data_IF_839635115743
#
_entry.id   IF_839635115743
#
_cell.length_a   1.000
_cell.length_b   1.000
_cell.length_c   1.000
_cell.angle_alpha   90.00
_cell.angle_beta   90.00
_cell.angle_gamma   90.00
#
_symmetry.space_group_name_H-M   'P 1'
#
loop_
_entity.id
_entity.type
_entity.pdbx_description
1 polymer ?
#
# COMPACT_ATOMS: atom_id res chain seq x y z
N UNK A 1 -25.85 -20.31 -22.99
CA UNK A 1 -24.34 -20.03 -22.90
C UNK A 1 -23.37 -19.57 -21.85
N UNK A 2 -24.33 -18.37 -20.99
CA UNK A 2 -23.22 -17.67 -19.85
C UNK A 2 -22.56 -18.25 -18.63
N UNK A 3 -23.48 -19.35 -18.58
CA UNK A 3 -23.50 -19.95 -16.76
C UNK A 3 -21.83 -20.83 -16.78
N UNK A 4 -22.07 -21.39 -18.19
CA UNK A 4 -20.77 -22.05 -18.38
C UNK A 4 -19.61 -21.41 -18.12
N UNK A 5 -19.11 -20.32 -18.95
CA UNK A 5 -17.91 -19.55 -19.60
C UNK A 5 -17.86 -18.77 -18.15
N UNK A 6 -18.49 -18.22 -17.29
CA UNK A 6 -18.74 -17.83 -15.61
C UNK A 6 -17.62 -18.76 -14.80
N UNK A 7 -18.52 -20.06 -15.06
CA UNK A 7 -17.61 -20.97 -13.97
C UNK A 7 -16.58 -21.44 -14.35
N UNK A 8 -16.03 -21.56 -15.75
CA UNK A 8 -14.68 -21.69 -15.99
C UNK A 8 -13.35 -20.73 -16.12
N UNK A 9 -14.48 -19.66 -15.84
CA UNK A 9 -13.43 -18.46 -15.51
C UNK A 9 -13.33 -18.25 -14.04
N UNK A 10 -14.15 -18.45 -13.08
CA UNK A 10 -14.28 -18.49 -11.67
C UNK A 10 -13.10 -20.01 -11.77
N UNK A 11 -12.86 -20.83 -11.83
CA UNK A 11 -12.58 -21.98 -11.55
C UNK A 11 -10.70 -21.45 -12.03
N UNK A 12 -10.79 -21.08 -13.25
CA UNK A 12 -9.48 -20.87 -13.41
C UNK A 12 -8.72 -19.88 -13.09
N UNK A 13 -9.69 -18.46 -11.99
CA UNK A 13 -9.35 -17.45 -11.39
C UNK A 13 -8.83 -18.35 -10.38
N UNK A 14 -9.57 -19.59 -9.65
CA UNK A 14 -8.89 -19.88 -8.15
C UNK A 14 -7.93 -20.89 -8.61
N UNK A 15 -7.71 -21.67 -9.36
CA UNK A 15 -6.25 -22.24 -10.06
C UNK A 15 -5.26 -21.39 -9.24
N UNK A 16 -5.28 -20.48 -10.50
CA UNK A 16 -4.72 -19.52 -10.32
C UNK A 16 -3.90 -18.97 -9.19
N UNK A 17 -5.18 -18.86 -8.00
CA UNK A 17 -4.86 -18.06 -6.61
C UNK A 17 -4.01 -19.11 -6.02
N UNK A 18 -4.76 -20.46 -5.81
CA UNK A 18 -3.64 -21.27 -5.82
C UNK A 18 -2.56 -21.24 -5.50
N UNK A 19 -1.98 -21.51 -6.99
CA UNK A 19 -0.62 -21.55 -7.42
C UNK A 19 0.02 -20.25 -7.36
N UNK A 20 -0.39 -19.48 -7.18
CA UNK A 20 0.55 -17.64 -6.59
C UNK A 20 0.18 -18.30 -5.16
N UNK A 21 -0.30 -18.87 -4.29
CA UNK A 21 -0.39 -18.77 -2.95
C UNK A 21 1.04 -19.60 -2.49
N UNK A 22 1.26 -20.88 -3.41
CA UNK A 22 2.34 -22.09 -2.87
C UNK A 22 3.55 -21.04 -3.52
N UNK A 23 3.46 -20.67 -4.96
CA UNK A 23 4.79 -19.88 -4.91
C UNK A 23 5.25 -19.05 -4.19
N UNK A 24 4.43 -18.21 -3.42
CA UNK A 24 4.52 -17.26 -2.35
C UNK A 24 4.84 -18.02 -1.30
N UNK A 25 4.13 -19.19 -0.27
CA UNK A 25 4.53 -20.30 0.74
C UNK A 25 6.23 -20.52 -0.04
N UNK A 26 6.66 -20.85 -0.80
CA UNK A 26 8.09 -21.21 -1.07
C UNK A 26 9.03 -20.06 -0.70
N UNK A 27 8.63 -18.79 -1.71
CA UNK A 27 9.57 -17.71 -1.20
C UNK A 27 9.81 -17.25 0.25
N UNK A 28 8.29 -17.54 1.12
CA UNK A 28 7.98 -17.00 2.61
C UNK A 28 9.09 -18.06 3.17
N UNK A 29 8.64 -19.31 2.99
CA UNK A 29 9.61 -20.58 3.75
C UNK A 29 11.17 -20.33 4.08
N UNK A 30 11.89 -19.26 3.24
CA UNK A 30 12.86 -18.75 3.81
C UNK A 30 13.20 -17.47 4.38
N UNK A 31 11.90 -17.18 5.44
CA UNK A 31 11.80 -16.40 6.41
C UNK A 31 11.80 -17.58 8.05
N UNK A 32 12.29 -16.49 8.84
CA UNK A 32 11.79 -17.11 9.94
C UNK A 32 11.35 -18.65 10.42
N UNK A 33 11.16 -19.38 11.26
CA UNK A 33 10.34 -19.80 11.78
C UNK A 33 9.13 -19.46 12.44
N UNK A 34 8.61 -19.88 12.41
CA UNK A 34 6.85 -19.53 13.57
C UNK A 34 6.15 -18.29 12.73
N UNK A 35 6.90 -17.27 11.69
CA UNK A 35 6.21 -16.20 11.03
C UNK A 35 5.26 -17.17 10.21
N UNK A 36 4.01 -16.33 10.21
CA UNK A 36 3.29 -15.93 9.16
C UNK A 36 3.54 -15.65 7.68
N UNK A 37 2.80 -15.72 6.84
CA UNK A 37 2.54 -15.16 5.57
C UNK A 37 1.40 -14.37 4.96
N UNK A 38 1.79 -13.25 3.77
CA UNK A 38 1.43 -12.61 3.07
C UNK A 38 1.72 -12.87 1.42
N UNK A 39 0.66 -13.19 0.51
CA UNK A 39 1.13 -12.96 -0.78
C UNK A 39 0.30 -12.06 -1.24
N UNK A 40 0.84 -11.21 -1.68
CA UNK A 40 0.14 -9.51 -2.62
C UNK A 40 0.53 -9.34 -3.61
N UNK A 41 -0.67 -9.13 -3.96
CA UNK A 41 -0.38 -8.18 -5.83
C UNK A 41 0.68 -6.93 -6.17
N UNK A 42 2.01 -7.36 -6.66
CA UNK A 42 3.18 -6.19 -6.50
C UNK A 42 2.87 -5.84 -8.01
N UNK A 43 3.34 -4.43 -7.14
CA UNK A 43 3.58 -3.88 -9.08
C UNK A 43 4.65 -3.25 -9.33
N UNK A 44 5.08 -2.96 -10.43
CA UNK A 44 6.36 -2.73 -11.43
C UNK A 44 5.72 -1.69 -12.50
N UNK A 45 4.95 -0.60 -12.13
CA UNK A 45 4.75 0.38 -12.93
C UNK A 45 6.55 1.28 -12.70
N UNK A 46 6.12 2.09 -13.95
CA UNK A 46 7.58 2.83 -13.62
C UNK A 46 7.27 3.63 -12.85
N UNK A 47 8.44 4.65 -12.23
CA UNK A 47 8.67 5.30 -11.68
C UNK A 47 8.89 6.95 -12.12
N UNK A 48 8.39 7.83 -12.83
CA UNK A 48 7.62 8.83 -13.16
C UNK A 48 7.58 10.25 -12.45
N UNK A 49 8.11 11.17 -13.23
CA UNK A 49 7.88 12.36 -12.50
C UNK A 49 6.77 12.97 -12.22
N UNK A 50 5.96 13.21 -10.99
CA UNK A 50 4.78 13.47 -11.10
C UNK A 50 3.52 14.83 -11.68
N UNK A 51 2.69 14.63 -12.68
CA UNK A 51 2.27 15.49 -13.52
C UNK A 51 1.98 16.90 -12.45
N UNK A 52 2.65 17.96 -13.43
CA UNK A 52 2.44 19.25 -12.45
C UNK A 52 0.81 19.55 -12.26
N UNK A 53 -0.14 18.62 -13.00
CA UNK A 53 -1.92 19.41 -13.34
C UNK A 53 -1.96 18.37 -12.05
N UNK A 54 -1.64 17.72 -11.45
CA UNK A 54 -2.00 16.75 -10.51
C UNK A 54 -1.62 17.46 -9.08
N UNK A 55 -0.83 17.50 -9.02
CA UNK A 55 0.44 18.13 -7.65
C UNK A 55 -0.51 19.66 -7.83
N UNK A 56 -0.72 20.42 -8.92
CA UNK A 56 -1.85 21.84 -8.57
C UNK A 56 -3.13 21.69 -8.00
N UNK A 57 -3.86 20.12 -8.68
CA UNK A 57 -5.52 20.06 -8.37
C UNK A 57 -5.26 19.43 -6.57
N UNK A 58 -4.33 18.71 -6.66
CA UNK A 58 -3.99 17.70 -4.89
C UNK A 58 -3.79 19.22 -4.04
N UNK A 59 -3.28 20.16 -4.38
CA UNK A 59 -2.85 20.97 -3.70
C UNK A 59 -3.73 22.41 -3.74
N UNK A 60 -4.72 22.43 -4.48
CA UNK A 60 -6.20 22.93 -4.44
C UNK A 60 -7.01 22.05 -3.32
N UNK A 61 -7.05 20.65 -3.06
CA UNK A 61 -7.82 20.29 -2.71
C UNK A 61 -7.17 20.57 -1.21
N UNK A 62 -6.30 20.22 -1.22
CA UNK A 62 -4.91 20.69 0.57
C UNK A 62 -5.44 21.73 0.93
N UNK A 63 -5.61 23.40 -0.01
CA UNK A 63 -5.63 24.42 0.82
C UNK A 63 -6.86 24.73 1.09
N UNK A 64 -8.09 23.99 0.40
CA UNK A 64 -9.35 23.90 0.92
C UNK A 64 -10.16 23.20 2.14
N UNK A 65 -8.95 22.33 2.20
CA UNK A 65 -9.73 21.15 3.81
C UNK A 65 -8.84 21.98 4.51
N UNK A 66 -7.56 22.61 4.27
CA UNK A 66 -6.64 22.87 5.74
C UNK A 66 -7.53 24.51 6.00
N UNK A 67 -8.37 25.12 5.36
CA UNK A 67 -8.63 26.34 5.58
C UNK A 67 -10.02 26.06 6.50
N UNK A 68 -11.08 25.12 5.92
CA UNK A 68 -11.84 24.03 6.52
C UNK A 68 -11.34 23.73 8.40
N UNK A 69 -10.75 23.05 8.27
CA UNK A 69 -10.09 22.22 9.20
C UNK A 69 -9.37 23.90 10.23
N UNK A 70 -8.59 24.72 10.19
CA UNK A 70 -8.35 25.69 10.85
C UNK A 70 -9.66 26.77 10.93
N UNK A 71 -10.46 26.84 10.24
CA UNK A 71 -11.88 27.84 10.49
C UNK A 71 -12.62 26.71 11.67
N UNK A 72 -12.09 25.47 12.06
CA UNK A 72 -13.20 24.43 12.88
C UNK A 72 -13.87 23.87 12.33
N UNK A 73 -14.26 24.01 10.85
CA UNK A 73 -15.45 23.72 10.58
C UNK A 73 -15.02 22.23 10.38
N UNK A 74 -16.36 21.44 10.43
CA UNK A 74 -16.38 19.81 9.78
C UNK A 74 -16.42 19.87 8.40
N UNK A 75 -15.83 18.64 7.88
CA UNK A 75 -15.77 18.05 6.58
C UNK A 75 -16.74 16.53 6.31
N UNK A 76 -16.38 16.66 5.28
CA UNK A 76 -17.15 15.60 4.58
C UNK A 76 -16.69 13.95 5.59
N UNK A 77 -17.08 13.61 5.79
CA UNK A 77 -17.02 12.48 7.30
C UNK A 77 -16.46 11.43 6.94
N UNK A 78 -15.35 11.01 7.31
CA UNK A 78 -14.85 10.05 7.20
C UNK A 78 -15.23 8.75 7.20
N UNK A 79 -15.51 7.79 6.27
CA UNK A 79 -15.96 6.40 6.76
C UNK A 79 -15.55 5.65 7.84
N UNK A 80 -16.84 5.37 8.76
CA UNK A 80 -16.38 4.74 10.27
C UNK A 80 -15.95 3.63 9.99
N UNK A 81 -14.21 3.84 9.67
CA UNK A 81 -13.36 1.81 9.24
C UNK A 81 -13.74 1.01 10.89
N UNK A 82 -13.73 0.02 10.56
CA UNK A 82 -13.82 -0.90 11.65
C UNK A 82 -12.58 -0.37 12.64
N UNK A 83 -12.34 -0.32 14.08
CA UNK A 83 -11.37 0.37 14.79
C UNK A 83 -10.45 -1.00 14.74
N UNK A 84 -9.56 -0.85 13.31
CA UNK A 84 -8.45 -1.95 13.81
C UNK A 84 -7.16 -1.53 14.53
N UNK A 85 -6.44 -1.84 15.10
CA UNK A 85 -5.85 -1.34 15.95
C UNK A 85 -4.87 -0.68 15.32
N UNK A 86 -4.08 0.66 14.83
CA UNK A 86 -3.17 1.35 14.52
C UNK A 86 -1.60 0.65 14.60
N UNK A 87 -1.53 -0.38 15.33
CA UNK A 87 -0.35 -0.85 16.22
C UNK A 87 0.44 -2.28 15.66
N UNK A 88 -0.01 -2.39 14.29
CA UNK A 88 0.68 -3.63 14.00
C UNK A 88 1.59 -2.86 12.46
N UNK A 89 2.39 -3.52 12.60
CA UNK A 89 3.80 -3.39 12.11
C UNK A 89 3.35 -4.06 10.05
N UNK A 90 2.63 -4.49 10.21
CA UNK A 90 2.24 -5.14 8.74
C UNK A 90 1.76 -4.05 7.63
N UNK A 91 1.04 -2.79 7.54
CA UNK A 91 0.84 -1.60 6.88
C UNK A 91 2.55 -1.51 6.10
N UNK A 92 3.54 -1.13 6.52
CA UNK A 92 4.68 -0.24 5.68
C UNK A 92 5.04 -1.57 4.88
N UNK A 93 5.31 -2.87 5.70
CA UNK A 93 5.93 -4.40 5.04
C UNK A 93 4.82 -4.57 3.74
N UNK A 94 3.56 -4.18 3.79
CA UNK A 94 2.67 -4.58 3.05
C UNK A 94 2.67 -3.67 1.74
N UNK A 95 2.84 -2.25 2.03
CA UNK A 95 2.57 -1.38 0.97
C UNK A 95 4.28 -1.17 0.46
N UNK A 96 5.44 -1.64 0.86
CA UNK A 96 6.54 -1.88 0.48
C UNK A 96 6.60 -3.04 -0.28
N UNK A 97 6.04 -4.23 -0.47
CA UNK A 97 5.87 -5.82 -0.80
C UNK A 97 5.23 -5.91 -2.08
N UNK A 98 4.14 -4.94 -1.84
CA UNK A 98 2.97 -4.86 -2.88
C UNK A 98 3.69 -3.90 -3.92
N UNK A 99 3.48 -2.60 -3.30
CA UNK A 99 4.25 -1.46 -3.87
C UNK A 99 2.78 -0.63 -3.87
N UNK A 100 2.25 -0.23 -3.03
CA UNK A 100 1.33 0.11 -3.11
C UNK A 100 0.04 0.09 -4.42
N UNK A 101 -0.30 -1.19 -4.49
CA UNK A 101 -1.55 -1.56 -5.03
C UNK A 101 -2.89 -0.94 -4.67
N UNK A 102 -3.15 -0.57 -3.50
CA UNK A 102 -4.00 0.29 -2.96
C UNK A 102 -4.40 1.38 -2.50
N UNK A 103 -2.31 2.25 -3.57
CA UNK A 103 -2.46 3.67 -3.40
C UNK A 103 -2.33 4.32 -5.05
N UNK A 104 -3.25 2.95 -5.61
CA UNK A 104 -3.89 3.94 -7.28
C UNK A 104 -5.11 4.59 -6.88
N UNK A 105 -6.08 4.25 -5.68
CA UNK A 105 -7.11 4.64 -5.48
C UNK A 105 -6.96 6.18 -4.33
N UNK A 106 -5.74 6.09 -3.93
CA UNK A 106 -5.50 7.32 -3.26
C UNK A 106 -5.13 8.88 -4.10
N UNK A 107 -4.80 8.32 -6.01
CA UNK A 107 -4.64 9.28 -6.20
C UNK A 107 -5.83 10.10 -6.41
N UNK A 108 -7.03 9.72 -7.12
CA UNK A 108 -8.33 9.77 -7.37
C UNK A 108 -9.19 10.45 -6.15
N UNK A 109 -8.79 9.98 -4.75
CA UNK A 109 -9.63 10.62 -3.83
C UNK A 109 -8.40 11.46 -2.73
N UNK A 110 -7.26 11.99 -3.49
CA UNK A 110 -6.08 13.08 -2.82
C UNK A 110 -5.95 12.99 -1.08
N UNK A 111 -5.01 11.28 -1.49
CA UNK A 111 -4.35 10.24 -0.63
C UNK A 111 -5.02 10.34 0.57
N UNK A 112 -6.63 10.41 0.62
CA UNK A 112 -7.92 10.65 1.47
C UNK A 112 -7.19 11.45 2.76
N UNK A 113 -6.79 12.84 2.38
CA UNK A 113 -6.54 13.84 3.19
C UNK A 113 -8.04 14.62 3.09
N UNK A 114 -8.44 14.17 4.55
CA UNK A 114 -9.43 15.19 5.06
C UNK A 114 -9.90 16.36 6.12
N UNK A 115 -10.84 17.18 5.90
CA UNK A 115 -10.59 18.09 7.10
C UNK A 115 -10.49 17.31 8.09
N UNK A 116 -10.89 16.16 8.79
CA UNK A 116 -10.74 15.40 9.93
C UNK A 116 -9.24 15.38 10.24
N UNK A 117 -8.09 14.78 9.44
CA UNK A 117 -7.23 14.21 8.97
C UNK A 117 -6.26 15.89 9.30
N UNK A 118 -6.59 16.86 8.25
CA UNK A 118 -5.72 17.85 8.80
C UNK A 118 -6.18 18.70 9.88
N UNK A 119 -7.22 18.41 10.80
CA UNK A 119 -7.41 18.87 11.91
C UNK A 119 -6.80 18.67 12.96
N UNK A 120 -6.39 17.18 13.07
CA UNK A 120 -5.97 16.48 13.71
C UNK A 120 -4.18 16.70 13.37
N UNK A 121 -3.89 16.26 12.36
CA UNK A 121 -2.16 16.29 11.91
C UNK A 121 -2.03 18.49 12.47
N UNK A 122 -3.19 19.58 12.27
CA UNK A 122 -2.47 20.87 12.75
C UNK A 122 -2.67 20.93 14.53
N UNK A 123 -3.04 20.10 14.96
CA UNK A 123 -2.85 20.22 16.90
C UNK A 123 -1.83 19.25 17.16
N UNK A 124 -1.62 18.36 16.42
CA UNK A 124 -1.29 17.09 17.18
C UNK A 124 0.74 17.46 17.07
N UNK A 125 1.66 17.63 17.86
CA UNK A 125 2.61 17.72 18.22
C UNK A 125 3.25 19.00 18.20
N UNK A 126 1.96 20.18 17.91
CA UNK A 126 2.70 21.56 18.21
C UNK A 126 1.99 21.49 19.82
N UNK A 127 2.78 22.09 20.97
CA UNK A 127 2.23 22.46 22.52
C UNK A 127 2.48 23.60 22.20
N UNK A 128 2.55 24.73 21.56
CA UNK A 128 2.73 25.74 21.68
C UNK A 128 1.86 26.81 20.82
N UNK A 129 0.90 26.12 20.01
CA UNK A 129 0.01 26.51 18.82
C UNK A 129 -0.25 25.54 17.87
N UNK A 130 -1.19 25.60 17.51
CA UNK A 130 -1.71 24.74 16.19
C UNK A 130 -1.20 25.66 14.88
N UNK A 131 -0.51 24.30 13.99
CA UNK A 131 0.35 25.01 12.41
C UNK A 131 -1.17 25.48 11.62
N UNK A 132 -0.08 26.50 10.95
CA UNK A 132 -1.39 27.36 10.10
C UNK A 132 -1.53 26.87 8.90
N UNK A 133 -2.28 27.12 7.94
CA UNK A 133 -2.95 26.40 7.03
C UNK A 133 -1.83 26.01 6.11
N UNK A 134 -1.41 27.43 5.59
CA UNK A 134 0.10 27.64 4.67
C UNK A 134 0.87 26.64 5.21
N UNK A 135 1.51 26.43 5.97
CA UNK A 135 2.08 25.76 6.77
C UNK A 135 2.37 24.58 6.64
N UNK A 136 0.90 23.94 6.67
CA UNK A 136 0.49 22.60 6.97
C UNK A 136 0.70 22.07 5.79
N UNK A 137 -0.33 23.20 4.66
CA UNK A 137 0.17 22.59 3.32
C UNK A 137 1.50 22.42 2.32
N UNK A 138 2.46 23.44 3.11
CA UNK A 138 3.83 23.62 2.58
C UNK A 138 4.39 22.12 2.82
N UNK A 139 4.47 21.61 4.19
CA UNK A 139 5.07 20.69 5.27
C UNK A 139 4.67 19.23 4.21
N UNK A 140 3.16 18.88 3.76
CA UNK A 140 2.27 18.09 3.20
C UNK A 140 3.06 17.91 1.46
N UNK A 141 3.51 18.82 1.25
CA UNK A 141 3.56 18.87 -0.62
C UNK A 141 5.12 18.81 -0.40
N UNK A 142 6.26 19.36 0.11
CA UNK A 142 7.24 18.79 0.67
C UNK A 142 7.72 17.35 0.66
N UNK A 143 6.76 16.45 0.90
CA UNK A 143 7.07 14.76 1.06
C UNK A 143 6.38 14.28 -0.35
N UNK A 144 6.40 15.41 -1.64
CA UNK A 144 5.85 14.53 -2.84
C UNK A 144 7.04 14.23 -3.16
N UNK A 145 7.65 12.96 -3.78
CA UNK A 145 8.59 12.74 -4.31
C UNK A 145 9.28 13.01 -5.71
N UNK A 146 10.78 13.47 -5.86
CA UNK A 146 11.13 13.41 -7.13
C UNK A 146 10.20 12.84 -8.45
N UNK A 147 10.41 11.77 -7.99
CA UNK A 147 9.39 10.24 -9.15
C UNK A 147 9.08 9.61 -8.00
N UNK A 148 7.22 9.19 -9.08
CA UNK A 148 6.74 8.65 -7.82
C UNK A 148 5.93 7.12 -9.08
N UNK A 149 5.87 6.40 -8.23
CA UNK A 149 4.33 4.90 -9.29
C UNK A 149 3.52 5.60 -10.02
N UNK A 150 3.96 5.68 -11.76
CA UNK A 150 3.17 5.90 -12.60
C UNK A 150 1.37 5.49 -12.09
N UNK A 151 0.74 5.99 -12.48
CA UNK A 151 -1.18 6.10 -12.04
C UNK A 151 -1.36 5.70 -10.71
N UNK A 152 -0.53 6.03 -9.72
CA UNK A 152 -0.36 6.09 -8.03
C UNK A 152 -0.88 7.36 -7.36
N UNK A 153 -0.87 7.29 -6.17
CA UNK A 153 -1.27 8.38 -5.13
C UNK A 153 0.21 9.34 -5.29
N UNK A 154 0.03 10.37 -5.00
CA UNK A 154 1.39 11.41 -5.33
C UNK A 154 2.87 11.07 -4.22
N UNK A 155 2.08 10.40 -3.36
CA UNK A 155 3.19 10.27 -2.46
C UNK A 155 3.92 8.69 -2.26
N UNK A 156 3.39 8.11 -3.25
CA UNK A 156 4.06 6.94 -3.86
C UNK A 156 5.50 6.71 -4.60
N UNK A 157 6.48 6.30 -3.19
CA UNK A 157 7.86 6.73 -4.20
C UNK A 157 8.29 5.04 -4.30
N UNK A 158 9.73 4.86 -4.81
CA UNK A 158 10.33 3.74 -5.13
C UNK A 158 10.18 2.34 -4.22
N UNK A 159 9.81 3.06 -2.32
CA UNK A 159 9.92 1.90 -1.38
C UNK A 159 8.79 1.91 -0.81
N UNK A 160 7.48 2.70 -1.30
CA UNK A 160 6.40 2.35 -0.61
C UNK A 160 6.36 3.70 -0.54
N UNK A 161 5.30 4.38 0.47
CA UNK A 161 4.42 5.86 1.03
C UNK A 161 5.45 6.54 1.16
N UNK A 162 5.78 7.69 0.71
CA UNK A 162 7.04 8.99 0.94
C UNK A 162 6.28 9.70 2.56
N UNK A 163 4.98 9.93 2.84
CA UNK A 163 4.20 10.56 3.67
C UNK A 163 4.43 9.20 4.77
N UNK A 164 4.95 10.35 6.12
CA UNK A 164 5.04 9.28 7.43
C UNK A 164 3.89 8.52 7.39
N UNK A 165 3.56 7.62 8.05
CA UNK A 165 2.41 7.03 8.78
C UNK A 165 1.35 8.03 9.88
N UNK A 166 2.01 8.99 10.56
CA UNK A 166 1.09 9.41 11.16
C UNK A 166 0.92 10.96 10.14
N UNK A 167 1.51 10.95 9.17
CA UNK A 167 0.64 11.96 8.49
C UNK A 167 -0.28 11.43 7.17
N UNK A 168 -0.49 10.18 7.48
CA UNK A 168 -1.36 9.37 6.16
C UNK A 168 -2.86 9.58 6.50
N UNK A 169 -4.10 9.91 5.93
CA UNK A 169 -5.04 9.61 5.84
C UNK A 169 -5.51 8.55 6.74
N UNK A 170 -6.69 8.39 7.43
CA UNK A 170 -7.14 7.05 8.42
C UNK A 170 -6.71 5.54 7.55
N UNK A 171 -7.54 6.18 5.76
CA UNK A 171 -8.05 5.38 5.17
C UNK A 171 -6.71 4.58 4.81
N UNK A 172 -5.72 5.32 4.43
CA UNK A 172 -4.47 4.67 4.52
C UNK A 172 -3.45 3.67 5.71
N UNK A 173 -4.27 4.34 6.88
CA UNK A 173 -3.45 3.62 8.11
C UNK A 173 -4.30 2.62 8.34
N UNK A 174 -5.45 2.33 7.83
CA UNK A 174 -6.61 1.42 8.19
C UNK A 174 -6.39 0.17 7.44
N UNK A 175 -6.07 0.62 6.04
CA UNK A 175 -6.53 -0.55 4.84
C UNK A 175 -6.09 -1.75 5.16
N UNK A 176 -6.07 -2.88 5.15
CA UNK A 176 -6.09 -3.99 4.55
C UNK A 176 -6.59 -4.86 3.26
N UNK A 177 -6.05 -5.26 2.30
CA UNK A 177 -6.87 -6.03 1.85
C UNK A 177 -7.15 -7.05 2.55
N UNK A 178 -7.76 -8.22 1.57
CA UNK A 178 -7.77 -9.44 1.23
C UNK A 178 -7.05 -10.32 2.25
N UNK A 179 -6.11 -10.47 1.00
CA UNK A 179 -4.98 -11.20 1.80
C UNK A 179 -3.90 -10.71 2.79
N UNK A 180 -4.04 -9.75 3.63
CA UNK A 180 -3.64 -9.08 4.68
C UNK A 180 -4.18 -9.18 5.39
N UNK A 181 -5.73 -8.79 5.93
CA UNK A 181 -6.93 -9.55 6.56
C UNK A 181 -6.83 -10.80 7.21
N UNK A 182 -6.62 -12.02 6.35
CA UNK A 182 -6.41 -13.58 6.23
C UNK A 182 -4.51 -13.95 6.95
N UNK A 183 -3.79 -12.97 6.67
CA UNK A 183 -2.45 -13.10 7.20
C UNK A 183 -2.56 -12.59 8.50
N UNK A 184 -3.08 -11.55 9.00
CA UNK A 184 -3.33 -10.99 10.56
C UNK A 184 -3.98 -11.81 11.13
N UNK A 185 -4.87 -12.17 10.65
CA UNK A 185 -6.02 -13.39 11.30
C UNK A 185 -5.27 -14.68 12.30
N UNK A 186 -5.00 -14.76 10.76
CA UNK A 186 -3.42 -16.13 11.11
C UNK A 186 -2.62 -15.87 12.22
N UNK A 187 -2.06 -14.57 12.33
CA UNK A 187 -0.81 -14.47 13.06
C UNK A 187 -1.47 -14.08 14.42
N UNK A 188 -2.64 -13.51 14.71
CA UNK A 188 -3.28 -13.62 16.33
C UNK A 188 -3.59 -15.27 16.46
N UNK A 189 -4.09 -15.90 15.39
CA UNK A 189 -4.90 -17.27 16.08
C UNK A 189 -3.39 -17.87 16.47
N UNK A 190 -2.29 -18.02 15.91
CA UNK A 190 -1.14 -19.01 15.91
C UNK A 190 -0.33 -18.15 16.96
N UNK A 191 -0.70 -16.88 17.59
CA UNK A 191 0.43 -16.35 18.38
C UNK A 191 1.36 -15.67 17.71
N UNK A 192 1.43 -15.30 16.33
CA UNK A 192 2.95 -15.16 16.31
C UNK A 192 3.27 -13.79 15.73
N UNK A 193 3.93 -13.05 15.94
CA UNK A 193 4.75 -11.81 16.36
C UNK A 193 5.54 -11.23 15.18
N UNK A 194 5.30 -12.10 14.43
CA UNK A 194 6.20 -12.04 12.73
C UNK A 194 5.25 -12.34 11.58
N UNK A 195 5.10 -11.56 10.52
CA UNK A 195 5.09 -11.82 9.19
C UNK A 195 5.99 -11.69 8.04
N UNK A 196 5.84 -12.64 6.86
CA UNK A 196 6.71 -12.36 5.58
C UNK A 196 5.44 -12.06 5.05
N UNK A 197 6.16 -10.81 4.12
CA UNK A 197 5.05 -10.29 3.10
C UNK A 197 5.75 -10.55 1.83
N UNK A 198 5.60 -11.68 0.73
CA UNK A 198 5.63 -11.58 -0.57
C UNK A 198 4.97 -10.67 -1.77
N UNK A 199 4.93 -9.99 -2.01
CA UNK A 199 5.29 -9.03 -2.91
C UNK A 199 5.01 -10.35 -4.81
N UNK A 200 4.41 -10.98 -4.90
CA UNK A 200 4.09 -11.32 -6.10
C UNK A 200 3.34 -10.36 -7.80
N UNK A 201 4.07 -10.48 -8.87
CA UNK A 201 3.92 -9.50 -9.73
C UNK A 201 2.43 -10.45 -10.43
N UNK A 202 1.51 -9.92 -10.99
CA UNK A 202 1.00 -10.72 -12.26
C UNK A 202 0.36 -9.83 -12.66
N UNK A 203 0.31 -9.79 -14.09
CA UNK A 203 -0.74 -8.93 -15.02
C UNK A 203 -2.33 -9.42 -14.94
N UNK A 204 -2.61 -8.62 -13.88
CA UNK A 204 -4.04 -8.41 -13.64
C UNK A 204 -4.48 -7.53 -14.93
N UNK A 205 -5.12 -8.00 -16.05
CA UNK A 205 -6.23 -7.57 -16.63
C UNK A 205 -6.59 -6.85 -15.89
N UNK A 206 -6.83 -5.18 -15.64
CA UNK A 206 -7.76 -4.55 -14.90
C UNK A 206 -8.43 -4.41 -17.13
N UNK A 207 -9.66 -4.49 -16.82
CA UNK A 207 -10.82 -4.25 -17.88
C UNK A 207 -9.98 -2.56 -18.87
N UNK A 208 -10.41 -2.50 -19.95
CA UNK A 208 -9.67 -2.06 -20.98
C UNK A 208 -9.49 -0.45 -20.82
N UNK A 209 -7.96 -0.55 -20.76
CA UNK A 209 -7.58 0.97 -20.46
C UNK A 209 -6.29 1.19 -20.66
N UNK A 210 -4.86 0.62 -21.71
CA UNK A 210 -3.88 0.87 -21.89
C UNK A 210 -2.79 0.70 -21.12
N UNK A 211 -1.68 -0.28 -22.02
CA UNK A 211 -0.33 0.13 -21.71
C UNK A 211 0.30 -1.10 -21.52
N UNK A 212 1.19 -1.65 -22.54
CA UNK A 212 2.16 -2.87 -22.51
C UNK A 212 3.83 -2.04 -21.64
N UNK A 213 3.67 -2.91 -20.80
CA UNK A 213 5.71 -3.21 -20.26
C UNK A 213 6.08 -4.75 -20.03
N UNK A 214 7.35 -4.79 -20.61
CA UNK A 214 8.11 -6.04 -20.19
C UNK A 214 9.44 -5.70 -19.20
N UNK A 215 9.47 -6.87 -18.98
CA UNK A 215 10.91 -7.21 -18.44
C UNK A 215 11.14 -8.63 -17.67
N UNK A 216 12.21 -8.66 -17.78
CA UNK A 216 13.07 -10.42 -17.60
C UNK A 216 13.31 -10.67 -16.11
N UNK A 217 13.52 -11.56 -15.79
CA UNK A 217 13.57 -13.17 -15.91
C UNK A 217 14.67 -13.91 -15.42
N UNK A 218 14.18 -14.56 -14.23
CA UNK A 218 15.00 -15.99 -13.41
C UNK A 218 13.78 -17.06 -13.40
N UNK A 219 14.15 -17.85 -14.43
CA UNK A 219 14.06 -19.36 -14.63
C UNK A 219 12.94 -19.73 -14.56
N UNK A 220 11.52 -19.56 -14.53
CA UNK A 220 10.07 -20.26 -14.46
C UNK A 220 9.17 -19.42 -14.93
N UNK A 221 7.81 -20.49 -15.55
CA UNK A 221 7.42 -19.45 -16.11
C UNK A 221 6.17 -18.75 -14.98
N UNK A 222 6.19 -17.86 -14.35
CA UNK A 222 6.02 -18.01 -12.98
C UNK A 222 5.78 -16.68 -12.37
N UNK A 223 4.88 -16.32 -11.26
CA UNK A 223 4.70 -15.46 -10.60
C UNK A 223 6.10 -14.60 -10.27
N UNK A 224 6.64 -13.78 -10.34
CA UNK A 224 7.76 -12.75 -10.00
C UNK A 224 7.73 -12.13 -9.14
N UNK A 225 8.91 -12.56 -8.01
CA UNK A 225 8.69 -11.91 -6.78
C UNK A 225 9.32 -10.55 -7.04
N UNK A 226 8.50 -9.75 -6.38
CA UNK A 226 8.48 -8.20 -6.29
C UNK A 226 9.67 -7.72 -5.01
N UNK A 227 9.22 -8.02 -3.70
CA UNK A 227 9.70 -7.63 -3.03
C UNK A 227 9.36 -8.79 -1.78
N UNK A 228 10.48 -8.68 -0.57
CA UNK A 228 10.15 -9.70 0.35
C UNK A 228 10.82 -8.90 1.56
N UNK A 229 9.50 -8.83 2.31
CA UNK A 229 10.32 -7.83 3.96
C UNK A 229 9.48 -8.60 5.23
N UNK A 230 10.47 -8.88 6.12
CA UNK A 230 9.76 -9.23 7.36
C UNK A 230 9.59 -8.10 8.25
N UNK A 231 8.12 -8.30 8.47
CA UNK A 231 8.07 -7.30 9.86
C UNK A 231 7.82 -7.90 11.04
N UNK A 232 7.97 -7.12 12.09
CA UNK A 232 7.98 -7.56 13.53
C UNK A 232 7.38 -6.51 14.42
N UNK A 233 6.98 -6.83 15.68
CA UNK A 233 6.74 -5.84 16.82
C UNK A 233 7.60 -4.80 16.77
N UNK A 234 9.41 -5.27 16.14
CA UNK A 234 10.05 -3.91 16.38
C UNK A 234 10.25 -3.03 15.05
N UNK A 235 9.26 -3.57 13.90
CA UNK A 235 9.69 -2.86 12.87
C UNK A 235 9.46 -3.51 11.53
N UNK A 236 10.09 -2.76 10.32
CA UNK A 236 10.07 -3.58 9.12
C UNK A 236 11.48 -3.60 8.07
N UNK A 237 12.03 -4.97 8.58
CA UNK A 237 13.38 -5.35 7.98
C UNK A 237 13.25 -5.55 6.01
N UNK A 238 13.66 -5.08 5.56
CA UNK A 238 14.12 -5.78 4.11
C UNK A 238 14.56 -6.87 4.20
N UNK A 239 14.23 -8.16 3.96
CA UNK A 239 14.67 -9.49 3.30
C UNK A 239 15.81 -9.23 2.53
N UNK A 240 17.36 -9.57 2.33
CA UNK A 240 18.03 -8.95 0.93
C UNK A 240 17.88 -10.32 0.14
N UNK A 241 17.70 -10.12 -1.00
CA UNK A 241 16.99 -11.31 -1.95
C UNK A 241 17.94 -12.65 -1.91
N UNK A 242 19.25 -12.08 -1.45
CA UNK A 242 20.71 -13.06 -1.52
C UNK A 242 20.64 -13.68 -0.04
N UNK A 243 19.44 -13.84 0.92
CA UNK A 243 19.52 -14.61 1.80
C UNK A 243 18.35 -15.68 1.47
N UNK A 244 17.88 -15.58 0.33
CA UNK A 244 16.57 -16.72 -0.10
C UNK A 244 17.53 -17.68 -1.14
N UNK A 245 18.39 -18.84 0.12
CA UNK A 245 19.54 -19.19 -1.08
C UNK A 245 19.03 -19.35 -2.29
N UNK A 246 20.06 -19.09 -3.31
CA UNK A 246 20.13 -19.63 -4.47
C UNK A 246 19.79 -21.34 -4.81
N UNK A 247 18.81 -22.08 -4.95
CA UNK A 247 18.73 -23.69 -4.92
C UNK A 247 19.06 -23.20 -6.32
N UNK A 248 20.17 -23.72 -6.72
CA UNK A 248 20.46 -24.83 -8.59
C UNK A 248 19.80 -25.91 -8.54
#
# INVERSE_FOLDING_TARGET
MGRRRAREVSEAEERRRVDRWETGRRHASAGPAGAEFAVLPGQRRPLVPPPADAILAFKTHLDHVAGLAAAGLEGEHEPTLPTWTPDTPWIDAACGACRGACCAEGRTNHAFLTVATLNELRLSGHPDGALGPAELVADILARIPSEHVEGSCLFHGSTGCTLPRHRRGQMCNRYYCGPMKTADRRAVESGSDRLVVVGLTRTVSLGPGGGRVVAHASDGTDDELVAIGLASAAGFEPISPSAVGSTT
#
